data_IF_642976886082
#
_entry.id   IF_642976886082
#
_cell.length_a   1.000
_cell.length_b   1.000
_cell.length_c   1.000
_cell.angle_alpha   90.00
_cell.angle_beta   90.00
_cell.angle_gamma   90.00
#
_symmetry.space_group_name_H-M   'P 1'
#
loop_
_entity.id
_entity.type
_entity.pdbx_description
1 polymer ?
#
# COMPACT_ATOMS: atom_id res chain seq x y z
N UNK A 1 16.58 3.36 -9.41
CA UNK A 1 15.52 2.93 -10.89
C UNK A 1 13.90 2.67 -10.65
N UNK A 2 13.33 3.02 -11.17
CA UNK A 2 11.74 1.88 -10.41
C UNK A 2 12.64 0.62 -10.47
N UNK A 3 12.51 0.20 -8.82
CA UNK A 3 12.33 -1.78 -8.73
C UNK A 3 11.89 -1.91 -9.96
N UNK A 4 12.60 -1.83 -11.17
CA UNK A 4 12.34 -2.65 -12.65
C UNK A 4 11.32 -4.22 -12.30
N UNK A 5 10.87 -4.09 -12.28
CA UNK A 5 9.82 -5.71 -12.52
C UNK A 5 10.49 -6.25 -13.77
N UNK A 6 11.73 -7.73 -13.23
CA UNK A 6 11.72 -8.17 -14.07
C UNK A 6 12.03 -9.81 -13.50
N UNK A 7 11.97 -10.67 -14.20
CA UNK A 7 12.43 -12.08 -13.71
C UNK A 7 13.61 -12.54 -14.44
N UNK A 8 13.43 -13.62 -13.32
CA UNK A 8 15.20 -14.21 -13.05
C UNK A 8 16.02 -14.20 -12.12
N UNK A 9 17.21 -15.09 -12.00
CA UNK A 9 17.88 -14.96 -10.59
C UNK A 9 19.17 -13.84 -11.68
N UNK A 10 19.29 -13.90 -12.99
CA UNK A 10 20.41 -12.96 -13.15
C UNK A 10 19.33 -11.46 -13.20
N UNK A 11 18.36 -11.13 -13.03
CA UNK A 11 17.93 -10.09 -13.04
C UNK A 11 17.78 -9.70 -11.27
N UNK A 12 17.99 -10.43 -10.65
CA UNK A 12 17.94 -10.39 -8.83
C UNK A 12 19.20 -9.64 -9.00
N UNK A 13 20.16 -10.65 -9.29
CA UNK A 13 21.62 -10.65 -8.74
C UNK A 13 22.27 -9.07 -9.86
N UNK A 14 22.05 -8.66 -10.89
CA UNK A 14 22.00 -7.55 -11.02
C UNK A 14 21.47 -6.18 -10.35
N UNK A 15 20.22 -6.01 -10.07
CA UNK A 15 19.77 -5.15 -8.83
C UNK A 15 20.19 -5.15 -7.41
N UNK A 16 20.36 -6.05 -7.12
CA UNK A 16 21.33 -6.35 -5.84
C UNK A 16 22.83 -6.03 -5.95
N UNK A 17 23.85 -6.37 -7.01
CA UNK A 17 24.91 -6.06 -7.74
C UNK A 17 24.54 -4.03 -7.42
N UNK A 18 24.15 -3.50 -8.42
CA UNK A 18 23.51 -2.45 -8.43
C UNK A 18 23.99 -1.47 -6.94
N UNK A 19 22.65 -2.14 -6.13
CA UNK A 19 22.83 -1.51 -4.74
C UNK A 19 23.57 -1.65 -3.91
N UNK A 20 24.80 -2.85 -3.93
CA UNK A 20 25.90 -2.96 -3.24
C UNK A 20 26.76 -1.68 -3.90
N UNK A 21 26.89 -1.82 -5.29
CA UNK A 21 27.92 -0.49 -5.87
C UNK A 21 27.77 0.50 -5.18
N UNK A 22 26.02 1.21 -4.88
CA UNK A 22 25.96 2.30 -5.13
C UNK A 22 25.81 2.89 -3.60
N UNK A 23 25.61 1.83 -2.48
CA UNK A 23 26.04 1.53 -1.46
C UNK A 23 26.67 0.53 -0.76
N UNK A 24 28.19 1.01 -0.59
CA UNK A 24 29.09 -0.22 -0.19
C UNK A 24 28.75 -0.80 0.92
N UNK A 25 28.18 0.29 1.96
CA UNK A 25 28.09 0.24 3.35
C UNK A 25 26.56 0.09 4.05
N UNK A 26 26.29 -0.60 3.12
CA UNK A 26 24.61 -0.90 2.87
C UNK A 26 24.46 -2.01 3.52
N UNK A 27 23.64 -2.01 5.07
CA UNK A 27 22.96 -2.09 6.45
C UNK A 27 21.56 -2.38 6.25
N UNK A 28 21.10 -3.31 6.68
CA UNK A 28 19.54 -3.59 6.64
C UNK A 28 19.33 -4.51 8.30
N UNK A 29 18.34 -4.30 8.10
CA UNK A 29 17.62 -5.22 9.92
C UNK A 29 16.20 -5.57 9.95
N UNK A 30 15.73 -6.57 10.37
CA UNK A 30 14.45 -7.01 9.86
C UNK A 30 13.76 -6.63 11.05
N UNK A 31 12.89 -5.45 11.24
CA UNK A 31 11.95 -5.11 12.08
C UNK A 31 10.47 -6.34 12.66
N UNK A 32 9.97 -6.55 12.01
CA UNK A 32 9.22 -7.47 11.64
C UNK A 32 8.80 -8.14 10.59
N UNK A 33 8.44 -9.30 10.60
CA UNK A 33 8.22 -10.43 9.83
C UNK A 33 6.48 -11.28 10.54
N UNK A 34 5.78 -11.27 9.23
CA UNK A 34 4.47 -12.43 9.26
C UNK A 34 4.80 -13.09 8.11
N UNK A 35 4.82 -14.87 8.45
CA UNK A 35 4.71 -15.66 7.77
C UNK A 35 3.26 -16.26 7.61
N UNK A 36 2.88 -16.58 6.28
CA UNK A 36 1.63 -17.78 5.86
C UNK A 36 1.73 -18.95 6.75
N UNK A 37 0.67 -19.34 7.14
CA UNK A 37 0.79 -20.73 8.39
C UNK A 37 1.27 -21.86 7.04
N UNK A 38 1.24 -21.88 5.85
CA UNK A 38 2.15 -22.82 4.81
C UNK A 38 2.79 -22.85 4.72
N UNK A 39 3.26 -21.53 4.98
CA UNK A 39 5.19 -20.92 4.63
C UNK A 39 5.66 -20.73 3.06
N UNK A 40 3.97 -20.31 2.70
CA UNK A 40 4.18 -20.30 0.82
C UNK A 40 4.11 -18.71 0.66
N UNK A 41 3.92 -17.84 1.81
CA UNK A 41 4.20 -16.35 2.00
C UNK A 41 5.14 -15.31 2.88
N UNK A 42 5.53 -14.25 2.52
CA UNK A 42 6.28 -14.10 4.00
C UNK A 42 5.59 -12.31 3.54
N UNK A 43 5.52 -11.60 5.18
CA UNK A 43 5.83 -10.19 4.62
C UNK A 43 6.78 -9.54 5.85
N UNK A 44 7.36 -8.64 5.04
CA UNK A 44 8.74 -8.11 5.41
C UNK A 44 8.63 -7.05 5.83
N UNK A 45 9.34 -5.70 7.12
CA UNK A 45 9.40 -4.35 7.49
C UNK A 45 10.63 -4.62 8.01
N UNK A 46 11.92 -4.16 6.96
CA UNK A 46 13.12 -3.89 7.14
C UNK A 46 13.53 -2.11 7.58
N UNK A 47 14.14 -2.11 7.82
CA UNK A 47 15.09 -0.97 8.21
C UNK A 47 16.29 -0.81 7.11
N UNK A 48 16.66 0.15 6.59
CA UNK A 48 17.92 0.35 5.97
C UNK A 48 19.01 1.20 5.95
N UNK A 49 20.15 0.86 6.24
CA UNK A 49 20.91 2.20 6.32
C UNK A 49 21.98 2.15 5.40
N UNK A 50 22.80 3.25 4.74
CA UNK A 50 23.72 3.29 3.82
C UNK A 50 24.16 4.71 3.65
N UNK A 51 25.60 5.08 3.12
CA UNK A 51 25.90 6.02 2.68
C UNK A 51 26.01 6.54 1.13
N UNK A 52 25.52 7.53 0.94
CA UNK A 52 25.31 7.90 -0.32
C UNK A 52 27.03 8.07 -0.89
N UNK A 53 27.76 7.21 -0.98
CA UNK A 53 29.03 7.69 -1.66
C UNK A 53 29.40 7.32 -2.97
N UNK A 54 28.67 7.07 -3.91
CA UNK A 54 28.81 6.64 -5.61
C UNK A 54 27.42 6.75 -5.84
N UNK A 55 27.56 7.61 -7.18
CA UNK A 55 26.90 8.01 -8.22
C UNK A 55 25.50 6.71 -8.34
N UNK A 56 24.43 6.98 -7.93
CA UNK A 56 23.03 6.84 -7.82
C UNK A 56 22.74 6.82 -9.42
N UNK A 57 22.38 5.87 -10.08
CA UNK A 57 21.87 5.25 -11.49
C UNK A 57 20.55 5.05 -11.09
N UNK A 58 19.23 5.88 -11.18
CA UNK A 58 18.07 6.29 -11.25
C UNK A 58 16.99 6.20 -12.51
N UNK A 59 15.76 6.07 -12.32
CA UNK A 59 14.90 6.44 -13.92
C UNK A 59 14.95 8.11 -14.13
N UNK A 60 15.44 9.15 -12.80
CA UNK A 60 15.36 10.15 -12.75
C UNK A 60 16.81 10.87 -13.03
N UNK A 61 17.72 9.94 -13.86
CA UNK A 61 18.98 10.09 -14.02
C UNK A 61 19.84 10.04 -13.15
N UNK A 62 21.12 10.02 -13.16
CA UNK A 62 22.46 10.04 -12.44
C UNK A 62 22.39 11.22 -11.43
N UNK A 63 22.66 10.53 -9.59
CA UNK A 63 22.77 11.50 -8.63
C UNK A 63 24.20 11.48 -8.22
N UNK A 64 24.29 12.58 -8.54
CA UNK A 64 25.99 12.79 -8.22
C UNK A 64 26.16 12.21 -6.23
N UNK A 65 27.00 11.74 -5.95
CA UNK A 65 27.19 11.31 -4.47
C UNK A 65 27.12 12.50 -3.49
N UNK A 66 26.57 12.54 -2.35
CA UNK A 66 26.24 13.85 -1.32
C UNK A 66 26.96 13.41 0.12
N UNK A 67 27.59 12.08 -0.09
CA UNK A 67 28.08 11.68 1.19
C UNK A 67 26.93 11.63 2.55
N UNK A 68 26.12 11.74 2.39
CA UNK A 68 25.22 11.77 3.85
C UNK A 68 24.97 10.49 3.85
N UNK A 69 24.77 10.15 5.04
CA UNK A 69 24.09 8.96 5.45
C UNK A 69 22.37 8.84 5.05
N UNK A 70 22.14 7.89 4.62
CA UNK A 70 20.83 7.72 4.45
C UNK A 70 19.95 6.73 5.08
N UNK A 71 18.59 6.52 5.48
CA UNK A 71 17.96 5.87 6.09
C UNK A 71 17.05 5.86 5.46
N UNK A 72 16.28 4.37 5.35
CA UNK A 72 14.77 4.29 4.97
C UNK A 72 14.54 2.94 5.46
N UNK A 73 13.01 2.35 5.68
CA UNK A 73 11.91 1.45 5.77
C UNK A 73 11.83 1.20 4.30
N UNK A 74 11.86 -0.52 3.98
CA UNK A 74 11.33 -0.88 3.00
C UNK A 74 9.60 -2.24 3.71
N UNK A 75 8.80 -2.30 2.80
CA UNK A 75 7.78 -3.08 3.26
C UNK A 75 7.70 -4.64 1.92
N UNK A 76 8.21 -5.33 2.25
CA UNK A 76 8.77 -6.54 1.04
C UNK A 76 7.48 -7.79 1.52
N UNK A 77 7.00 -7.87 0.10
CA UNK A 77 6.37 -9.36 0.43
C UNK A 77 6.72 -10.43 -0.61
N UNK A 78 7.07 -11.47 0.25
CA UNK A 78 7.60 -12.71 -0.70
C UNK A 78 6.74 -13.78 -0.81
N UNK A 79 6.89 -14.26 -2.03
CA UNK A 79 6.10 -15.56 -2.08
C UNK A 79 7.45 -16.89 -2.36
N UNK A 80 6.60 -18.14 -1.97
CA UNK A 80 7.73 -19.15 -1.68
C UNK A 80 7.00 -20.28 -2.14
N UNK A 81 7.79 -21.43 -3.10
CA UNK A 81 7.24 -22.24 -3.51
C UNK A 81 8.63 -23.46 -3.06
N UNK A 82 8.18 -24.93 -2.83
CA UNK A 82 9.42 -25.38 -2.49
C UNK A 82 10.48 -25.33 -1.64
N UNK A 83 10.57 -24.29 -0.54
CA UNK A 83 11.46 -23.42 -0.01
C UNK A 83 12.16 -22.10 -0.79
N UNK A 84 11.78 -21.96 -1.74
CA UNK A 84 12.45 -20.84 -2.75
C UNK A 84 11.48 -20.03 -3.06
N UNK A 85 11.92 -18.92 -3.22
CA UNK A 85 11.55 -17.44 -3.45
C UNK A 85 11.02 -17.39 -4.84
N UNK A 86 9.62 -17.16 -5.43
CA UNK A 86 8.88 -17.28 -6.95
C UNK A 86 9.02 -16.27 -6.84
N UNK A 87 8.35 -15.03 -6.11
CA UNK A 87 8.29 -13.48 -6.07
C UNK A 87 8.79 -12.45 -5.10
N UNK A 88 9.23 -11.49 -5.34
CA UNK A 88 9.51 -10.89 -4.31
C UNK A 88 8.96 -9.44 -4.71
N UNK A 89 8.29 -8.87 -3.77
CA UNK A 89 7.72 -6.81 -4.33
C UNK A 89 8.68 -5.94 -2.85
N UNK A 90 9.27 -5.17 -3.05
CA UNK A 90 9.68 -4.68 -2.28
C UNK A 90 9.57 -3.21 -2.49
N UNK A 91 8.77 -2.58 -1.23
CA UNK A 91 7.83 -1.11 -1.37
C UNK A 91 8.67 -0.37 -0.31
N UNK A 92 9.63 0.38 -0.70
CA UNK A 92 10.08 1.44 0.20
C UNK A 92 9.33 3.03 -0.21
N UNK A 93 9.50 3.91 0.68
CA UNK A 93 9.48 5.29 0.33
C UNK A 93 10.87 5.86 -0.56
N UNK A 94 10.79 5.78 -1.98
CA UNK A 94 11.91 6.81 -2.54
C UNK A 94 11.82 8.19 -2.47
N UNK A 95 10.63 8.22 -2.08
CA UNK A 95 11.02 10.11 -2.15
C UNK A 95 11.53 10.50 -0.98
N UNK A 96 10.50 9.74 0.23
CA UNK A 96 11.56 10.17 1.21
C UNK A 96 13.44 9.92 1.02
N UNK A 97 14.12 8.78 0.47
CA UNK A 97 15.14 8.60 0.16
C UNK A 97 16.02 9.22 -0.81
N UNK A 98 14.94 10.13 -1.42
CA UNK A 98 15.26 10.91 -2.33
C UNK A 98 15.55 12.41 -2.01
N UNK A 99 14.70 12.69 -1.38
CA UNK A 99 14.99 14.03 -0.65
C UNK A 99 16.40 14.06 0.67
N UNK A 100 16.43 12.57 0.82
CA UNK A 100 17.52 12.87 2.01
C UNK A 100 18.82 13.13 0.97
N UNK A 101 18.61 12.68 -0.25
CA UNK A 101 20.07 13.18 -1.44
C UNK A 101 19.62 14.54 -1.99
N UNK A 102 18.86 15.46 -1.70
CA UNK A 102 18.33 16.68 -2.56
C UNK A 102 17.12 16.55 -3.69
N UNK A 103 16.96 15.58 -3.61
CA UNK A 103 16.11 15.71 -5.25
C UNK A 103 14.36 15.91 -4.81
N UNK A 104 13.83 16.74 -5.38
CA UNK A 104 12.94 16.84 -5.16
C UNK A 104 11.35 16.89 -6.14
N UNK A 105 11.64 16.80 -7.53
CA UNK A 105 10.82 16.09 -9.04
C UNK A 105 9.90 15.25 -8.92
N UNK A 106 9.80 14.13 -7.88
CA UNK A 106 8.82 13.14 -7.99
C UNK A 106 7.71 13.56 -6.73
N UNK A 107 8.11 14.42 -5.79
CA UNK A 107 7.15 15.03 -4.61
C UNK A 107 5.36 15.16 -4.95
N UNK A 108 5.49 15.65 -6.75
CA UNK A 108 4.02 16.56 -6.33
C UNK A 108 3.32 15.25 -6.99
N UNK A 109 3.50 14.13 -7.71
CA UNK A 109 3.16 13.19 -7.98
C UNK A 109 2.26 12.58 -6.95
N UNK A 110 3.59 11.86 -5.59
CA UNK A 110 3.04 10.81 -4.59
C UNK A 110 1.82 11.53 -3.54
N UNK A 111 2.71 13.21 -4.12
CA UNK A 111 1.44 14.21 -3.03
C UNK A 111 -0.16 14.11 -4.12
N UNK A 112 -0.19 13.87 -5.00
CA UNK A 112 -1.08 13.97 -5.99
C UNK A 112 -2.18 12.32 -5.62
N UNK A 113 -1.36 11.27 -5.68
CA UNK A 113 -1.99 9.87 -5.32
C UNK A 113 -2.43 9.73 -3.58
N UNK A 114 -1.52 10.06 -2.85
CA UNK A 114 -2.54 10.24 -1.56
C UNK A 114 -3.32 10.90 -1.19
N UNK A 115 -3.78 12.53 -1.86
CA UNK A 115 -4.64 12.98 -1.91
C UNK A 115 -6.11 12.21 -2.49
N UNK A 116 -5.61 11.40 -3.57
CA UNK A 116 -6.79 11.00 -4.16
C UNK A 116 -7.46 10.07 -3.34
N UNK A 117 -6.46 8.73 -3.39
CA UNK A 117 -7.01 7.94 -2.30
C UNK A 117 -7.39 8.64 -0.68
N UNK A 118 -6.74 9.37 0.19
CA UNK A 118 -7.50 10.19 1.42
C UNK A 118 -9.08 10.77 0.87
N UNK A 119 -9.15 11.30 -0.25
CA UNK A 119 -10.53 11.43 -0.62
C UNK A 119 -11.41 10.52 -1.05
N UNK A 120 -11.04 9.05 -1.50
CA UNK A 120 -11.86 8.09 -1.35
C UNK A 120 -12.26 7.94 0.11
N UNK A 121 -11.34 7.61 1.28
CA UNK A 121 -12.11 7.63 2.63
C UNK A 121 -12.75 8.45 2.81
N UNK A 122 -12.62 10.11 2.77
CA UNK A 122 -13.58 10.71 2.96
C UNK A 122 -14.53 11.13 2.51
N UNK A 123 -14.72 11.09 1.10
CA UNK A 123 -15.52 11.60 0.12
C UNK A 123 -16.69 9.93 -0.22
N UNK A 124 -16.09 9.39 -0.19
CA UNK A 124 -16.85 8.02 -0.30
C UNK A 124 -16.68 7.10 0.92
N UNK A 125 -16.36 6.67 1.73
CA UNK A 125 -16.63 6.00 2.77
C UNK A 125 -17.31 6.77 4.00
N UNK A 126 -16.41 7.72 4.01
CA UNK A 126 -17.04 8.67 5.39
C UNK A 126 -18.29 8.98 5.33
N UNK A 127 -18.38 9.91 4.07
CA UNK A 127 -19.38 10.34 3.57
C UNK A 127 -20.34 10.25 2.80
N UNK A 128 -20.35 8.84 2.17
CA UNK A 128 -21.50 7.96 1.67
C UNK A 128 -21.44 8.53 0.32
N UNK A 129 -20.38 9.61 -0.84
CA UNK A 129 -20.83 10.30 -1.60
C UNK A 129 -20.01 9.17 -2.68
N UNK A 130 -21.34 8.15 -3.26
CA UNK A 130 -20.81 7.27 -4.57
C UNK A 130 -20.82 7.70 -5.35
N UNK A 131 -21.21 9.18 -5.75
CA UNK A 131 -21.11 9.67 -7.22
C UNK A 131 -19.76 10.19 -7.03
N UNK A 132 -18.77 10.44 -6.17
CA UNK A 132 -17.63 10.89 -6.13
C UNK A 132 -16.44 9.75 -6.62
N UNK A 133 -17.20 8.35 -7.22
CA UNK A 133 -16.05 7.22 -7.30
C UNK A 133 -16.00 7.25 -8.84
N UNK A 134 -16.67 8.19 -10.02
CA UNK A 134 -16.25 8.48 -10.87
C UNK A 134 -15.36 9.43 -11.54
N UNK A 135 -14.73 10.18 -10.70
CA UNK A 135 -13.77 11.12 -10.61
C UNK A 135 -12.49 10.30 -9.79
N UNK A 136 -12.40 9.91 -9.02
CA UNK A 136 -11.85 9.08 -8.54
C UNK A 136 -10.97 7.65 -9.12
N UNK A 137 -11.94 7.18 -9.67
CA UNK A 137 -11.69 5.60 -10.07
C UNK A 137 -11.60 5.55 -11.69
N UNK A 138 -10.25 4.94 -12.16
CA UNK A 138 -9.76 4.50 -13.68
C UNK A 138 -11.25 4.11 -14.04
N UNK A 139 -11.34 4.23 -15.58
CA UNK A 139 -12.58 3.42 -16.16
C UNK A 139 -12.17 2.09 -16.47
N UNK A 140 -10.88 1.55 -16.35
CA UNK A 140 -11.04 0.24 -15.88
C UNK A 140 -10.50 -0.81 -14.51
N UNK A 141 -11.34 0.16 -13.52
CA UNK A 141 -11.20 -0.10 -12.25
C UNK A 141 -11.32 -1.74 -11.59
N UNK A 142 -10.55 -2.22 -11.23
CA UNK A 142 -10.80 -3.50 -10.34
C UNK A 142 -10.24 -3.21 -8.90
N UNK A 143 -10.91 -3.52 -8.16
CA UNK A 143 -10.89 -4.31 -6.63
C UNK A 143 -11.30 -5.48 -6.61
N UNK A 144 -10.56 -5.69 -5.91
CA UNK A 144 -9.72 -7.71 -6.34
C UNK A 144 -10.27 -7.86 -4.82
N UNK A 145 -10.91 -7.33 -3.67
CA UNK A 145 -11.11 -7.43 -2.33
C UNK A 145 -13.04 -7.35 -2.41
N UNK A 146 -13.62 -8.64 -3.16
CA UNK A 146 -15.16 -8.17 -2.88
C UNK A 146 -15.18 -9.43 -1.91
N UNK A 147 -16.08 -9.04 -1.27
CA UNK A 147 -17.53 -10.08 -1.06
C UNK A 147 -18.04 -11.29 -1.93
N UNK A 148 -17.94 -12.60 -2.06
CA UNK A 148 -18.83 -13.34 -2.78
C UNK A 148 -20.03 -12.54 -3.34
N UNK A 149 -20.31 -13.03 -5.02
CA UNK A 149 -21.51 -12.08 -5.44
C UNK A 149 -21.54 -10.75 -5.75
N UNK A 150 -20.33 -9.73 -5.03
CA UNK A 150 -20.18 -8.77 -5.75
C UNK A 150 -18.91 -8.53 -6.59
N UNK A 151 -19.15 -7.88 -7.85
CA UNK A 151 -18.37 -7.47 -9.15
C UNK A 151 -17.18 -6.68 -8.87
N UNK A 152 -15.99 -7.10 -9.50
CA UNK A 152 -15.00 -6.04 -9.23
C UNK A 152 -14.92 -4.66 -9.12
N UNK A 153 -15.93 -3.90 -10.31
CA UNK A 153 -15.59 -3.06 -10.77
C UNK A 153 -16.44 -1.49 -9.53
N UNK A 154 -16.78 -0.70 -10.10
CA UNK A 154 -17.14 0.75 -9.18
C UNK A 154 -18.11 0.72 -8.45
N UNK A 155 -19.30 -0.25 -9.36
CA UNK A 155 -20.75 -0.47 -9.11
C UNK A 155 -20.54 -1.68 -7.35
N UNK A 156 -19.83 -2.62 -8.02
CA UNK A 156 -19.76 -3.15 -6.76
C UNK A 156 -18.67 -2.63 -5.82
N UNK A 157 -18.26 -1.71 -5.71
CA UNK A 157 -17.62 -0.94 -4.60
C UNK A 157 -18.53 -0.18 -3.70
N UNK A 158 -19.37 0.69 -4.51
CA UNK A 158 -20.62 1.22 -4.37
C UNK A 158 -21.25 0.38 -3.97
N UNK A 159 -21.74 -0.84 -3.79
CA UNK A 159 -22.40 -1.71 -3.12
C UNK A 159 -21.87 -2.19 -1.71
N UNK A 160 -20.63 -1.83 -1.96
CA UNK A 160 -20.21 -2.21 -0.11
C UNK A 160 -19.83 -0.86 0.54
N UNK A 161 -20.00 0.04 -0.55
CA UNK A 161 -19.61 1.43 0.58
C UNK A 161 -20.77 1.60 1.30
N UNK A 162 -22.45 0.96 0.30
CA UNK A 162 -23.84 1.34 1.20
C UNK A 162 -24.27 0.14 1.93
N UNK A 163 -22.92 -0.94 1.97
CA UNK A 163 -23.34 -2.23 3.02
C UNK A 163 -22.81 -1.43 4.00
N UNK A 164 -21.33 -0.77 4.19
CA UNK A 164 -20.57 -0.78 5.36
C UNK A 164 -21.82 0.63 6.06
N UNK A 165 -21.79 1.50 5.78
CA UNK A 165 -22.72 2.83 5.55
C UNK A 165 -24.28 2.46 6.33
N UNK A 166 -24.38 1.36 6.11
CA UNK A 166 -25.74 0.77 6.31
C UNK A 166 -25.67 0.33 8.00
N UNK A 167 -24.05 -0.37 8.15
CA UNK A 167 -23.96 -0.83 9.35
C UNK A 167 -23.50 -0.14 10.06
N UNK A 168 -22.96 0.65 10.09
CA UNK A 168 -21.97 1.73 10.56
C UNK A 168 -22.27 3.71 9.82
N UNK A 169 -23.31 3.93 10.56
CA UNK A 169 -23.79 5.25 9.84
C UNK A 169 -22.80 6.30 10.23
N UNK A 170 -21.81 6.32 11.32
CA UNK A 170 -20.76 7.33 11.54
C UNK A 170 -19.51 6.52 11.58
N UNK A 171 -19.25 5.96 10.52
CA UNK A 171 -18.37 5.53 10.42
C UNK A 171 -17.04 6.41 9.95
N UNK A 172 -15.78 6.02 10.94
CA UNK A 172 -14.56 7.18 10.28
C UNK A 172 -13.96 6.35 10.26
N UNK A 173 -12.54 6.79 9.27
CA UNK A 173 -11.33 6.56 9.32
C UNK A 173 -10.08 7.45 10.15
N UNK A 174 -9.35 6.98 10.57
CA UNK A 174 -7.47 7.24 10.47
C UNK A 174 -6.63 6.34 10.00
N UNK A 175 -5.95 7.16 9.71
CA UNK A 175 -4.66 6.30 8.52
C UNK A 175 -3.25 6.33 9.33
N UNK A 176 -3.13 5.43 9.66
CA UNK A 176 -2.13 5.16 10.87
C UNK A 176 -1.17 4.98 10.26
N UNK A 177 -0.29 4.61 8.88
CA UNK A 177 0.62 4.61 8.15
C UNK A 177 0.47 4.86 6.58
N UNK A 178 1.09 5.76 5.51
CA UNK A 178 0.74 5.30 4.26
C UNK A 178 2.07 5.87 3.60
N UNK A 179 2.35 5.29 2.33
CA UNK A 179 3.32 5.02 1.51
C UNK A 179 2.78 5.20 0.14
N UNK A 180 3.83 6.19 -1.08
CA UNK A 180 3.35 5.95 -1.81
C UNK A 180 4.63 5.85 -3.08
N UNK A 181 4.74 5.19 -4.08
CA UNK A 181 5.75 4.94 -4.56
C UNK A 181 5.89 4.41 -6.81
N UNK A 182 5.98 5.35 -6.63
CA UNK A 182 5.49 5.73 -8.12
C UNK A 182 4.01 5.06 -8.92
N UNK A 183 3.24 4.67 -8.96
CA UNK A 183 1.74 4.54 -9.16
C UNK A 183 1.70 3.66 -8.02
N UNK A 184 1.96 3.21 -6.80
CA UNK A 184 1.94 2.53 -6.08
C UNK A 184 1.51 3.26 -4.54
N UNK A 185 0.09 3.44 -4.30
CA UNK A 185 0.40 3.82 -2.53
C UNK A 185 -0.52 2.92 -1.78
N UNK A 186 0.13 2.80 -0.48
CA UNK A 186 -0.43 1.76 0.11
C UNK A 186 -0.43 2.37 1.87
N UNK A 187 -1.44 1.79 2.31
CA UNK A 187 -2.07 2.24 3.72
C UNK A 187 -2.44 1.34 4.86
N UNK A 188 -2.24 1.64 5.75
CA UNK A 188 -2.58 0.78 7.27
C UNK A 188 -3.54 2.19 7.65
N UNK A 189 -5.06 1.67 8.08
CA UNK A 189 -5.88 2.68 8.40
C UNK A 189 -6.53 2.37 9.65
N UNK A 190 -7.28 2.79 10.70
CA UNK A 190 -8.18 2.12 11.71
C UNK A 190 -9.82 2.69 11.35
N UNK A 191 -10.39 1.87 11.28
CA UNK A 191 -12.04 2.20 10.90
C UNK A 191 -12.73 2.01 12.41
N UNK A 192 -13.99 3.07 12.63
CA UNK A 192 -14.38 3.21 13.76
C UNK A 192 -16.23 3.36 13.69
N UNK A 193 -16.42 2.86 13.91
CA UNK A 193 -18.31 3.24 14.04
C UNK A 193 -18.64 2.14 14.79
N UNK A 194 -20.40 3.33 15.14
CA UNK A 194 -21.45 2.13 15.63
C UNK A 194 -22.32 1.60 15.33
N UNK A 195 -22.29 0.29 15.22
CA UNK A 195 -22.75 -1.36 14.44
C UNK A 195 -24.65 -0.58 15.10
N UNK A 196 -24.90 -0.14 14.10
CA UNK A 196 -26.46 0.35 14.04
C UNK A 196 -27.28 0.20 12.84
N UNK A 197 -26.60 -1.06 12.45
CA UNK A 197 -27.47 -1.83 10.79
C UNK A 197 -26.84 -3.21 10.57
N UNK A 198 -27.62 -4.24 9.87
CA UNK A 198 -26.98 -5.48 9.15
C UNK A 198 -25.84 -4.65 8.26
N UNK A 199 -24.68 -6.19 8.83
CA UNK A 199 -23.66 -6.40 7.74
C UNK A 199 -22.97 -7.53 7.75
N UNK A 200 -22.95 -7.61 6.48
CA UNK A 200 -22.16 -9.50 6.92
C UNK A 200 -22.78 -10.27 7.09
N UNK A 201 -24.28 -10.20 7.57
CA UNK A 201 -25.81 -11.28 7.59
C UNK A 201 -25.40 -10.93 9.52
N UNK A 202 -24.87 -9.85 10.04
CA UNK A 202 -24.89 -9.80 11.42
C UNK A 202 -25.69 -8.99 12.02
N UNK A 203 -26.87 -8.81 12.71
CA UNK A 203 -27.83 -7.69 13.25
C UNK A 203 -27.15 -6.62 13.85
N UNK A 204 -27.37 -5.63 13.73
CA UNK A 204 -27.09 -4.48 14.32
C UNK A 204 -26.67 -5.07 16.05
N UNK A 205 -25.44 -4.71 16.89
CA UNK A 205 -24.78 -4.50 18.18
C UNK A 205 -25.56 -3.62 18.40
N UNK A 206 -25.55 -2.55 18.53
CA UNK A 206 -25.22 -1.12 19.35
C UNK A 206 -23.80 -0.78 19.79
N UNK A 207 -23.01 -1.82 19.32
CA UNK A 207 -21.51 -1.15 19.84
C UNK A 207 -20.56 -0.75 19.36
N UNK A 208 -19.77 0.09 20.15
CA UNK A 208 -19.03 1.21 19.12
C UNK A 208 -17.79 0.03 18.63
N UNK A 209 -17.92 -0.16 17.62
CA UNK A 209 -16.13 -0.71 17.05
C UNK A 209 -15.22 0.03 16.40
N UNK A 210 -14.03 -0.81 16.75
CA UNK A 210 -12.75 -0.63 16.05
C UNK A 210 -11.94 -1.56 15.61
N UNK A 211 -11.52 -1.34 14.13
CA UNK A 211 -11.01 -2.39 13.69
C UNK A 211 -9.95 -1.94 12.85
N UNK A 212 -9.03 -2.63 12.72
CA UNK A 212 -7.87 -1.97 11.39
C UNK A 212 -8.10 -2.87 10.01
N UNK A 213 -7.40 -2.17 9.07
CA UNK A 213 -7.51 -2.55 7.29
C UNK A 213 -5.96 -1.89 7.14
N UNK A 214 -5.68 -2.99 6.17
CA UNK A 214 -4.63 -2.47 5.16
C UNK A 214 -4.95 -2.57 3.69
N UNK A 215 -4.63 -1.76 2.64
CA UNK A 215 -4.88 -1.86 1.79
C UNK A 215 -3.58 -1.02 0.80
N UNK A 216 -3.49 -1.58 -0.28
CA UNK A 216 -2.72 -1.31 -1.81
C UNK A 216 -3.30 -1.16 -2.67
N UNK A 217 -3.11 -0.10 -3.47
CA UNK A 217 -3.94 1.03 -4.45
C UNK A 217 -2.70 0.77 -5.57
N UNK A 218 -2.92 0.80 -7.02
CA UNK A 218 -2.29 0.82 -7.83
C UNK A 218 -3.26 2.28 -8.61
N UNK A 219 -2.15 3.47 -8.85
CA UNK A 219 -2.72 4.37 -9.85
C UNK A 219 -2.61 4.75 -11.19
N UNK A 220 -3.33 5.35 -11.76
CA UNK A 220 -3.57 5.44 -13.30
C UNK A 220 -3.70 6.86 -13.21
N UNK A 221 -2.93 8.14 -13.89
CA UNK A 221 -3.58 9.06 -14.39
C UNK A 221 -4.03 9.95 -13.26
N UNK A 222 -3.76 9.48 -11.70
CA UNK A 222 -4.09 10.45 -10.37
C UNK A 222 -5.30 9.58 -10.20
N UNK A 223 -5.91 8.82 -10.57
CA UNK A 223 -7.15 8.07 -10.32
C UNK A 223 -6.79 6.27 -9.72
N UNK A 224 -7.56 5.82 -8.57
CA UNK A 224 -7.63 4.29 -8.77
C UNK A 224 -7.62 3.35 -9.52
N UNK A 225 -6.74 2.46 -10.09
CA UNK A 225 -7.27 1.64 -10.94
C UNK A 225 -7.07 0.43 -10.46
N UNK A 226 -6.47 0.04 -9.54
CA UNK A 226 -6.49 -1.61 -9.07
C UNK A 226 -6.20 -1.32 -7.18
N UNK A 227 -6.87 -2.00 -6.86
CA UNK A 227 -7.26 -1.94 -5.11
C UNK A 227 -7.25 -3.32 -4.66
N UNK A 228 -6.01 -3.99 -3.57
CA UNK A 228 -6.28 -4.91 -2.26
C UNK A 228 -5.98 -4.52 -1.32
N UNK A 229 -6.63 -5.41 -0.41
CA UNK A 229 -7.27 -5.21 0.81
C UNK A 229 -7.59 -6.06 1.87
N UNK A 230 -7.51 -6.30 2.88
CA UNK A 230 -7.70 -6.76 4.20
C UNK A 230 -8.14 -6.14 5.31
N UNK A 231 -9.45 -6.50 5.81
CA UNK A 231 -10.24 -6.09 6.94
C UNK A 231 -10.08 -7.21 8.17
N UNK A 232 -10.11 -6.49 9.76
CA UNK A 232 -10.60 -7.17 10.93
C UNK A 232 -12.20 -7.02 10.76
N UNK A 233 -12.55 -6.18 10.11
CA UNK A 233 -14.30 -6.17 10.70
C UNK A 233 -15.03 -7.27 10.76
N UNK A 234 -14.75 -8.10 10.08
CA UNK A 234 -15.41 -9.30 10.53
C UNK A 234 -15.01 -10.20 11.66
N UNK A 235 -13.99 -10.12 12.58
CA UNK A 235 -13.43 -10.71 13.76
C UNK A 235 -13.71 -9.29 14.90
N UNK A 236 -13.97 -8.03 14.72
CA UNK A 236 -14.74 -7.04 15.44
C UNK A 236 -16.26 -7.02 15.97
N UNK A 237 -16.91 -7.79 14.72
CA UNK A 237 -18.24 -8.23 14.50
C UNK A 237 -18.61 -9.25 15.87
N UNK A 238 -17.40 -10.54 16.11
CA UNK A 238 -17.64 -11.40 16.65
C UNK A 238 -17.29 -11.35 18.04
N UNK A 239 -16.64 -10.60 18.73
CA UNK A 239 -16.17 -9.86 20.05
C UNK A 239 -15.19 -10.76 20.05
#
# INVERSE_FOLDING_TARGET
>A
MAAAAGTGVAHVQAVLGRHHEGYPDLRHEVLDAVESADGQAAALRLAFTATHARELRGPFGPIAPTGRRLRWTSSDHVRARDGRIVSWHAQFDRLALLQQVGQTDGLAAAGRHRAAVRRVFDEVFEQGRTDALGDLLAPGFVNHRTPGGVDGDAGGLEAIVRGLRTGFPDLTYTVEREVSAGDWVAHVAWAEGTHAGPILGVPATGRRLRWRQAHVLRMEDGRVAEHWGVSDLASALRG
#
